data_IF_227868064928
#
_entry.id   IF_227868064928
#
_cell.length_a   1.000
_cell.length_b   1.000
_cell.length_c   1.000
_cell.angle_alpha   90.00
_cell.angle_beta   90.00
_cell.angle_gamma   90.00
#
_symmetry.space_group_name_H-M   'P 1'
#
loop_
_entity.id
_entity.type
_entity.pdbx_description
1 polymer ?
#
# COMPACT_ATOMS: atom_id res chain seq x y z
N UNK A 1 6.73 3.76 -10.66
CA UNK A 1 6.22 4.80 -9.32
C UNK A 1 4.71 4.94 -9.44
N UNK A 2 4.01 5.07 -10.48
CA UNK A 2 2.79 5.28 -10.24
C UNK A 2 1.44 4.27 -9.85
N UNK A 3 1.99 3.04 -9.94
CA UNK A 3 1.12 1.66 -10.15
C UNK A 3 1.02 1.86 -8.82
N UNK A 4 1.10 1.95 -7.91
CA UNK A 4 0.86 1.37 -6.26
C UNK A 4 0.02 2.53 -5.83
N UNK A 5 -0.38 4.16 -6.25
CA UNK A 5 -0.79 4.23 -6.11
C UNK A 5 -2.51 4.62 -6.52
N UNK A 6 -2.06 3.59 -7.77
CA UNK A 6 -3.07 3.39 -8.79
C UNK A 6 -3.83 1.98 -8.35
N UNK A 7 -3.09 1.13 -7.69
CA UNK A 7 -3.74 -0.25 -7.17
C UNK A 7 -4.45 0.29 -5.44
N UNK A 8 -3.80 1.12 -4.76
CA UNK A 8 -4.42 1.67 -3.46
C UNK A 8 -5.85 2.30 -3.86
N UNK A 9 -6.15 3.37 -5.48
CA UNK A 9 -7.39 3.78 -5.52
C UNK A 9 -8.44 2.55 -6.08
N UNK A 10 -7.76 1.58 -6.31
CA UNK A 10 -8.58 0.31 -6.38
C UNK A 10 -9.12 -0.20 -5.05
N UNK A 11 -8.89 0.00 -4.44
CA UNK A 11 -9.22 -0.22 -2.94
C UNK A 11 -8.38 -1.64 -2.26
N UNK A 12 -6.83 -1.57 -3.17
CA UNK A 12 -6.07 -2.63 -2.83
C UNK A 12 -4.93 -2.18 -1.97
N UNK A 13 -4.63 -2.57 -0.61
CA UNK A 13 -3.29 -2.59 -0.18
C UNK A 13 -2.27 -2.82 -0.27
N UNK A 14 -1.48 -3.20 -1.34
CA UNK A 14 -0.23 -3.67 -1.40
C UNK A 14 1.04 -3.19 -0.62
N UNK A 15 1.60 -3.88 -0.15
CA UNK A 15 3.28 -3.32 0.69
C UNK A 15 4.19 -2.95 -0.63
N UNK A 16 5.21 -2.75 -0.76
CA UNK A 16 6.06 -2.16 -1.71
C UNK A 16 7.18 -3.48 -2.14
N UNK A 17 6.57 -4.86 -1.96
CA UNK A 17 7.45 -5.80 -2.55
C UNK A 17 6.46 -6.28 -3.04
N UNK A 18 5.06 -6.26 -2.71
CA UNK A 18 3.88 -6.79 -3.61
C UNK A 18 3.55 -5.67 -4.91
N UNK A 19 3.52 -4.70 -4.70
CA UNK A 19 3.83 -3.48 -5.82
C UNK A 19 4.59 -3.76 -7.00
N UNK A 20 5.87 -4.62 -6.66
CA UNK A 20 6.88 -4.68 -7.96
C UNK A 20 6.77 -5.56 -7.86
N UNK A 21 5.84 -7.06 -7.42
CA UNK A 21 5.56 -8.04 -7.79
C UNK A 21 4.43 -8.02 -8.80
N UNK A 22 3.37 -7.34 -8.83
CA UNK A 22 2.58 -6.87 -9.65
C UNK A 22 3.47 -6.08 -11.32
N UNK A 23 3.95 -4.99 -11.12
CA UNK A 23 4.85 -4.78 -12.07
C UNK A 23 5.91 -5.65 -12.84
N UNK A 24 6.27 -6.40 -12.10
CA UNK A 24 7.16 -7.84 -12.82
C UNK A 24 6.24 -8.13 -13.78
N UNK A 25 4.50 -8.28 -13.32
CA UNK A 25 3.65 -9.27 -14.13
C UNK A 25 3.32 -8.46 -15.23
N UNK A 26 3.35 -6.92 -15.04
CA UNK A 26 2.16 -6.24 -16.19
C UNK A 26 3.48 -5.96 -17.20
N UNK A 27 5.15 -6.15 -16.88
CA UNK A 27 5.65 -5.35 -17.87
C UNK A 27 6.72 -6.61 -17.93
N UNK A 28 6.48 -7.54 -18.02
CA UNK A 28 7.33 -8.84 -18.50
C UNK A 28 8.32 -8.80 -19.87
N UNK A 29 7.32 -8.23 -20.68
CA UNK A 29 7.87 -8.12 -22.32
C UNK A 29 9.29 -7.14 -22.43
N UNK A 30 8.91 -6.23 -21.19
CA UNK A 30 10.25 -5.45 -21.27
C UNK A 30 10.21 -4.55 -19.78
N UNK A 31 10.88 -5.72 -19.07
CA UNK A 31 11.39 -5.13 -17.55
C UNK A 31 12.19 -3.47 -17.29
N UNK A 32 12.97 -2.99 -18.32
CA UNK A 32 13.59 -1.80 -18.34
C UNK A 32 12.84 -0.48 -18.96
N UNK A 33 11.59 -0.70 -19.17
CA UNK A 33 10.61 0.64 -19.46
C UNK A 33 10.13 1.11 -18.15
N UNK A 34 10.04 2.51 -18.28
CA UNK A 34 9.50 3.08 -16.77
C UNK A 34 7.92 3.09 -17.02
N UNK A 35 7.21 2.85 -17.48
CA UNK A 35 5.87 3.14 -18.10
C UNK A 35 5.32 1.41 -18.65
N UNK A 36 4.01 1.39 -18.13
CA UNK A 36 3.08 -0.01 -18.84
C UNK A 36 1.95 -0.09 -19.84
N UNK A 37 1.85 -0.40 -20.49
CA UNK A 37 0.65 -0.52 -21.59
C UNK A 37 -0.60 -0.88 -20.55
N UNK A 38 -1.54 0.22 -20.16
CA UNK A 38 -3.10 -0.34 -19.41
C UNK A 38 -3.56 -1.66 -20.10
N UNK A 39 -3.38 -2.41 -21.39
CA UNK A 39 -3.65 -3.56 -21.46
C UNK A 39 -3.19 -4.83 -21.54
N UNK A 40 -1.76 -3.97 -20.47
CA UNK A 40 -1.09 -5.27 -19.83
C UNK A 40 -1.49 -5.23 -18.45
N UNK A 41 -1.49 -4.15 -18.00
CA UNK A 41 -2.36 -4.00 -16.22
C UNK A 41 -3.83 -4.31 -15.88
N UNK A 42 -4.58 -4.03 -16.91
CA UNK A 42 -6.19 -4.60 -17.14
C UNK A 42 -5.93 -6.34 -16.25
N UNK A 43 -5.81 -7.11 -17.10
CA UNK A 43 -5.54 -8.53 -17.07
C UNK A 43 -5.33 -9.11 -15.66
N UNK A 44 -4.36 -8.40 -15.11
CA UNK A 44 -2.98 -8.50 -14.09
C UNK A 44 -4.28 -8.16 -12.52
N UNK A 45 -4.75 -6.89 -13.33
CA UNK A 45 -5.64 -6.22 -11.50
C UNK A 45 -6.91 -6.98 -11.36
N UNK A 46 -7.03 -7.25 -12.70
CA UNK A 46 -8.52 -8.20 -12.52
C UNK A 46 -8.74 -8.44 -12.21
N UNK A 47 -7.51 -9.68 -11.86
CA UNK A 47 -7.76 -11.04 -11.25
C UNK A 47 -6.62 -10.61 -9.84
N UNK A 48 -6.25 -9.73 -9.46
CA UNK A 48 -6.35 -9.37 -8.15
C UNK A 48 -7.24 -9.03 -7.09
N UNK A 49 -8.34 -8.30 -7.76
CA UNK A 49 -9.66 -7.84 -7.69
C UNK A 49 -10.55 -8.99 -7.07
N UNK A 50 -10.19 -9.60 -8.19
CA UNK A 50 -11.47 -10.68 -8.39
C UNK A 50 -10.89 -11.86 -7.08
N UNK A 51 -9.69 -12.43 -7.14
CA UNK A 51 -8.91 -13.19 -5.87
C UNK A 51 -9.26 -12.51 -4.25
N UNK A 52 -9.56 -10.92 -4.38
CA UNK A 52 -9.39 -10.61 -2.92
C UNK A 52 -8.47 -10.30 -2.81
N UNK A 53 -7.19 -9.82 -3.49
CA UNK A 53 -5.86 -9.79 -2.97
C UNK A 53 -5.04 -8.45 -2.21
N UNK A 54 -4.56 -8.69 -1.58
CA UNK A 54 -4.02 -6.93 -0.83
C UNK A 54 -5.62 -6.71 -0.16
N UNK A 55 -6.41 -7.13 0.67
CA UNK A 55 -7.10 -6.66 1.75
C UNK A 55 -6.91 -5.26 2.57
N UNK A 56 -7.73 -4.49 2.75
CA UNK A 56 -7.46 -3.40 4.24
C UNK A 56 -6.85 -4.12 4.51
N UNK A 57 -6.06 -3.21 5.75
CA UNK A 57 -5.65 -3.71 7.07
C UNK A 57 -7.02 -3.42 7.89
N UNK A 58 -7.31 -4.36 8.56
CA UNK A 58 -8.69 -4.32 10.01
C UNK A 58 -8.39 -3.44 10.10
N UNK A 59 -9.77 -2.58 10.61
CA UNK A 59 -10.10 -0.78 11.56
C UNK A 59 -9.60 -1.10 12.84
N UNK A 60 -9.78 -2.55 13.60
CA UNK A 60 -9.38 -2.87 14.87
C UNK A 60 -7.41 -2.85 15.05
N UNK A 61 -7.05 -3.42 14.20
CA UNK A 61 -5.53 -3.42 13.94
C UNK A 61 -4.95 -1.92 13.60
N UNK A 62 -5.33 -0.56 12.91
CA UNK A 62 -5.06 0.43 12.56
C UNK A 62 -5.74 1.00 13.95
N UNK A 63 -6.44 0.75 14.49
CA UNK A 63 -7.14 1.53 16.11
C UNK A 63 -5.89 1.34 16.85
N UNK A 64 -6.02 0.03 17.40
CA UNK A 64 -5.05 -0.36 18.12
C UNK A 64 -3.16 0.80 17.58
N UNK A 65 -3.15 -0.27 16.49
CA UNK A 65 -1.67 0.77 16.23
C UNK A 65 -1.77 2.40 16.49
N UNK A 66 -2.60 3.13 16.38
CA UNK A 66 -2.79 4.31 16.53
C UNK A 66 -2.67 4.72 18.29
N UNK A 67 -3.38 4.12 18.92
CA UNK A 67 -3.00 4.15 20.28
C UNK A 67 -1.97 3.80 21.32
N UNK A 68 -1.18 2.85 20.64
CA UNK A 68 0.26 2.70 20.69
C UNK A 68 0.75 3.56 20.93
N UNK A 69 1.21 4.55 19.56
CA UNK A 69 1.43 6.01 19.46
C UNK A 69 0.79 7.54 20.30
N UNK A 70 -0.71 7.12 20.70
CA UNK A 70 -1.14 7.96 21.65
C UNK A 70 -1.33 7.43 23.25
N UNK A 71 -0.11 7.78 23.68
CA UNK A 71 -0.15 6.86 24.85
C UNK A 71 -1.01 7.64 26.20
N UNK A 72 -1.18 8.96 25.72
CA UNK A 72 -2.03 9.44 26.61
C UNK A 72 -3.64 9.57 26.38
N UNK A 73 -4.28 8.64 25.52
CA UNK A 73 -5.59 8.66 25.49
C UNK A 73 -6.12 9.76 24.75
N UNK A 74 -5.53 10.55 24.40
CA UNK A 74 -6.10 12.29 24.19
C UNK A 74 -7.19 12.32 22.62
N UNK A 75 -7.04 11.24 21.93
CA UNK A 75 -7.27 10.94 20.67
C UNK A 75 -6.56 11.58 19.46
N UNK A 76 -5.60 12.02 19.41
CA UNK A 76 -4.58 12.44 18.70
C UNK A 76 -3.23 12.31 19.06
N UNK A 77 -2.08 12.46 17.42
CA UNK A 77 -0.64 12.33 18.09
C UNK A 77 -0.36 13.53 17.99
N UNK A 78 0.80 14.24 18.45
CA UNK A 78 1.23 15.44 18.40
C UNK A 78 2.10 15.19 17.46
N UNK A 79 2.29 16.59 16.64
CA UNK A 79 3.64 16.41 15.49
C UNK A 79 5.18 16.08 16.36
N UNK A 80 5.32 16.24 17.55
CA UNK A 80 6.46 16.18 18.57
C UNK A 80 6.39 14.56 18.42
N UNK A 81 5.38 14.27 19.22
CA UNK A 81 5.44 12.78 19.26
C UNK A 81 5.76 12.05 17.93
N UNK A 82 4.94 12.40 17.06
CA UNK A 82 5.12 11.62 15.79
C UNK A 82 6.60 11.51 15.14
N UNK A 83 7.04 12.82 15.54
CA UNK A 83 8.12 12.82 15.06
C UNK A 83 9.38 12.16 15.97
N UNK A 84 9.26 12.04 17.25
CA UNK A 84 10.30 10.92 18.27
C UNK A 84 9.89 9.71 17.76
N UNK A 85 8.77 9.29 17.45
CA UNK A 85 7.97 7.80 17.07
C UNK A 85 9.03 7.46 15.68
N UNK A 86 8.61 8.50 14.92
CA UNK A 86 9.27 7.87 13.25
C UNK A 86 10.88 8.22 13.63
N UNK A 87 11.33 8.72 14.03
CA UNK A 87 12.97 9.16 13.92
C UNK A 87 14.09 8.17 15.13
N UNK A 88 13.64 7.91 15.98
CA UNK A 88 14.30 7.39 17.28
C UNK A 88 14.23 5.99 17.42
N UNK A 89 13.60 5.27 16.36
CA UNK A 89 13.79 3.36 16.49
C UNK A 89 15.01 3.43 15.58
#
# INVERSE_FOLDING_TARGET
REIGSIIRSLGCFPTEAEVQEVLAQVNVEEPRTVYFHLEKFLPVMMKVILDRRYPPIPEDVLLHAFEALDQNKCGYITKEDLKKYLTEE
#
